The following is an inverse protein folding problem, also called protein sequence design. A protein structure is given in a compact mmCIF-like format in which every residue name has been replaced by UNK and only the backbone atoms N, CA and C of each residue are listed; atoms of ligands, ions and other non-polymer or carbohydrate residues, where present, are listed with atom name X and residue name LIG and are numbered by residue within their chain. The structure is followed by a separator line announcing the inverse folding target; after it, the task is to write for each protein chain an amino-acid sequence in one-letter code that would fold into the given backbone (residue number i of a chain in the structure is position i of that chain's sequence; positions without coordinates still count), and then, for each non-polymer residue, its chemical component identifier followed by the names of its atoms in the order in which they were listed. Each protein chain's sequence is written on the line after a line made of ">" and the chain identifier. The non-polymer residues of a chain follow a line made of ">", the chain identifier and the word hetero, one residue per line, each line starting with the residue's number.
data_IF_878804286831
#
_entry.id   IF_878804286831
#
_cell.length_a   1.000
_cell.length_b   1.000
_cell.length_c   1.000
_cell.angle_alpha   90.00
_cell.angle_beta   90.00
_cell.angle_gamma   90.00
#
_symmetry.space_group_name_H-M   'P 1'
#
loop_
_entity.id
_entity.type
_entity.pdbx_description
1 polymer ?
#
# COMPACT_ATOMS: atom_id res chain seq x y z
N UNK A 1 13.37 41.53 -14.03
CA UNK A 1 12.78 41.06 -12.26
C UNK A 1 12.02 39.98 -12.79
N UNK A 2 12.94 38.45 -13.37
CA UNK A 2 12.57 37.11 -13.96
C UNK A 2 12.53 36.23 -12.76
N UNK A 3 11.08 36.57 -12.61
CA UNK A 3 10.77 35.37 -11.62
C UNK A 3 10.92 34.28 -11.93
N UNK A 4 12.28 33.26 -11.91
CA UNK A 4 12.05 31.94 -12.38
C UNK A 4 11.49 31.13 -10.96
N UNK A 5 10.18 30.51 -11.34
CA UNK A 5 9.11 29.67 -10.72
C UNK A 5 9.80 28.93 -10.41
N UNK A 6 10.57 27.65 -9.44
CA UNK A 6 11.45 26.79 -9.18
C UNK A 6 10.15 25.82 -9.32
N UNK A 7 10.15 25.00 -10.18
CA UNK A 7 8.87 23.64 -10.27
C UNK A 7 9.61 23.05 -9.29
N UNK A 8 8.91 23.01 -7.68
CA UNK A 8 9.57 21.76 -7.17
C UNK A 8 8.72 20.50 -7.86
N UNK A 9 10.10 19.75 -8.47
CA UNK A 9 9.93 18.40 -8.98
C UNK A 9 9.16 17.80 -8.12
N UNK A 10 7.54 17.37 -8.44
CA UNK A 10 6.89 16.62 -7.58
C UNK A 10 7.45 15.34 -7.54
N UNK A 11 7.68 15.28 -6.13
CA UNK A 11 8.24 13.36 -5.65
C UNK A 11 7.37 13.12 -4.91
N UNK A 12 6.68 11.86 -5.87
CA UNK A 12 6.01 11.19 -4.94
C UNK A 12 6.73 10.41 -3.91
N UNK A 13 6.00 10.18 -2.85
CA UNK A 13 6.25 9.82 -1.62
C UNK A 13 6.35 8.26 -1.78
N UNK A 14 8.10 7.94 -1.04
CA UNK A 14 8.72 6.49 -1.03
C UNK A 14 7.25 5.37 -0.10
N UNK A 15 7.56 4.87 -0.25
CA UNK A 15 6.85 3.79 0.81
C UNK A 15 7.70 2.67 1.03
N UNK A 16 7.79 2.01 2.15
CA UNK A 16 8.43 1.11 2.79
C UNK A 16 7.67 -0.28 2.24
N UNK A 17 8.71 -1.23 2.65
CA UNK A 17 8.17 -2.44 1.55
C UNK A 17 6.53 -2.66 2.10
N UNK A 18 5.61 -2.92 1.89
CA UNK A 18 4.03 -3.42 1.58
C UNK A 18 3.98 -4.56 1.22
N UNK A 19 3.28 -5.19 1.72
CA UNK A 19 2.33 -6.92 1.84
C UNK A 19 2.10 -6.79 0.22
N UNK A 20 2.45 -7.34 -0.75
CA UNK A 20 1.81 -7.77 -2.05
C UNK A 20 0.84 -8.80 -1.78
N UNK A 21 -0.44 -8.78 -2.29
CA UNK A 21 -1.57 -9.39 -2.10
C UNK A 21 -1.82 -9.95 -3.25
N UNK A 22 -2.85 -11.71 -3.44
CA UNK A 22 -2.81 -11.95 -4.78
C UNK A 22 -4.23 -11.59 -5.64
N UNK A 23 -4.24 -11.09 -6.55
CA UNK A 23 -4.95 -10.27 -7.73
C UNK A 23 -6.38 -10.96 -6.97
N UNK A 24 -7.23 -9.64 -6.79
CA UNK A 24 -8.84 -9.85 -6.36
C UNK A 24 -9.84 -10.11 -7.38
N UNK A 25 -8.93 -10.05 -8.47
CA UNK A 25 -9.81 -9.83 -10.09
C UNK A 25 -9.54 -11.36 -10.96
N UNK A 26 -8.68 -11.70 -10.20
CA UNK A 26 -8.72 -13.46 -11.16
C UNK A 26 -7.62 -14.51 -10.26
N UNK A 27 -7.95 -15.74 -10.33
CA UNK A 27 -7.96 -16.88 -9.72
C UNK A 27 -5.86 -17.31 -9.42
N UNK A 28 -5.48 -16.04 -10.33
CA UNK A 28 -3.99 -16.35 -10.24
C UNK A 28 -3.39 -15.97 -8.65
N UNK A 29 -2.47 -17.17 -7.93
CA UNK A 29 -1.78 -17.01 -6.73
C UNK A 29 -0.71 -16.49 -6.30
N UNK A 30 -0.16 -15.56 -7.88
CA UNK A 30 0.90 -15.11 -7.74
C UNK A 30 0.56 -14.08 -7.20
N UNK A 31 1.40 -13.40 -6.40
CA UNK A 31 0.97 -11.62 -6.03
C UNK A 31 0.76 -10.79 -7.02
N UNK A 32 0.13 -9.63 -6.53
CA UNK A 32 0.48 -8.58 -7.15
C UNK A 32 2.56 -7.86 -7.29
N UNK A 33 2.38 -7.33 -8.43
CA UNK A 33 3.84 -6.54 -8.68
C UNK A 33 3.82 -4.95 -8.38
N UNK A 34 4.90 -4.45 -7.64
CA UNK A 34 5.20 -3.04 -7.33
C UNK A 34 5.82 -2.50 -8.60
N UNK A 35 5.16 -1.72 -9.45
CA UNK A 35 6.19 -1.05 -10.24
C UNK A 35 6.07 0.60 -9.80
N UNK A 36 7.19 1.29 -10.99
CA UNK A 36 7.55 2.27 -10.93
C UNK A 36 7.00 3.23 -12.05
N UNK A 37 5.82 4.24 -12.29
CA UNK A 37 6.02 4.63 -13.20
C UNK A 37 6.82 5.60 -14.03
N UNK A 38 7.15 5.34 -15.15
CA UNK A 38 8.76 5.29 -15.72
C UNK A 38 8.07 6.56 -16.83
N UNK A 39 6.56 6.77 -16.91
CA UNK A 39 6.28 7.36 -18.16
C UNK A 39 5.61 8.87 -17.31
N UNK A 40 6.37 9.87 -18.77
CA UNK A 40 6.27 11.16 -18.17
C UNK A 40 4.45 11.43 -18.58
N UNK A 41 3.55 10.79 -17.65
CA UNK A 41 1.94 11.01 -18.39
C UNK A 41 1.22 11.75 -16.74
N UNK A 42 0.76 13.17 -17.19
CA UNK A 42 -0.30 13.47 -16.08
C UNK A 42 0.78 13.74 -14.94
N UNK A 43 2.15 13.80 -14.91
CA UNK A 43 2.95 13.81 -13.82
C UNK A 43 3.43 12.76 -12.63
N UNK A 44 3.23 11.55 -13.26
CA UNK A 44 2.91 10.69 -11.83
C UNK A 44 4.16 9.76 -12.13
N UNK A 45 5.25 10.79 -13.11
CA UNK A 45 6.85 9.80 -13.20
C UNK A 45 7.03 9.40 -11.58
N UNK A 46 7.57 8.26 -11.39
CA UNK A 46 8.27 8.23 -10.18
C UNK A 46 6.95 7.54 -9.49
N UNK A 47 5.84 8.04 -9.70
CA UNK A 47 4.84 7.05 -8.73
C UNK A 47 4.64 5.80 -8.80
N UNK A 48 4.56 5.20 -7.49
CA UNK A 48 4.47 3.61 -7.53
C UNK A 48 3.17 2.83 -7.25
N UNK A 49 2.95 2.10 -8.27
CA UNK A 49 1.66 1.31 -8.44
C UNK A 49 1.82 -0.59 -8.22
N UNK A 50 0.64 -1.28 -7.82
CA UNK A 50 0.62 -2.73 -7.69
C UNK A 50 -0.14 -2.80 -9.21
N UNK A 51 0.63 -4.15 -9.74
CA UNK A 51 -0.78 -4.49 -11.12
C UNK A 51 -0.01 -6.30 -10.91
N UNK A 52 -1.53 -6.57 -11.61
CA UNK A 52 -1.33 -8.04 -12.13
C UNK A 52 -0.76 -8.43 -12.96
N UNK A 53 0.42 -9.35 -12.74
CA UNK A 53 1.00 -9.35 -14.34
C UNK A 53 0.80 -10.98 -14.64
N UNK A 54 -0.17 -11.66 -14.38
CA UNK A 54 -0.76 -13.12 -14.20
C UNK A 54 -0.82 -13.42 -15.92
N UNK A 55 0.05 -14.58 -16.17
CA UNK A 55 -0.10 -14.62 -17.95
C UNK A 55 -1.35 -16.16 -18.05
N UNK A 56 -1.78 -16.04 -19.20
CA UNK A 56 -2.40 -17.02 -19.40
C UNK A 56 -1.77 -18.61 -18.92
N UNK A 57 -2.16 -19.59 -18.36
CA UNK A 57 -1.59 -21.16 -17.89
C UNK A 57 -2.25 -21.54 -19.33
N UNK A 58 -1.47 -22.70 -20.10
CA UNK A 58 -1.07 -23.38 -20.51
C UNK A 58 -2.59 -24.41 -20.44
N UNK A 59 -3.61 -24.33 -21.72
CA UNK A 59 -4.55 -25.15 -21.23
C UNK A 59 -5.61 -24.12 -20.59
N UNK A 60 -5.65 -23.21 -19.93
CA UNK A 60 -6.43 -22.37 -19.29
C UNK A 60 -6.39 -20.94 -20.22
N UNK A 61 -7.88 -20.49 -20.92
CA UNK A 61 -7.90 -19.33 -21.86
C UNK A 61 -8.40 -18.17 -20.42
N UNK A 62 -7.73 -18.00 -19.22
CA UNK A 62 -7.33 -17.43 -18.56
C UNK A 62 -7.34 -16.03 -19.56
N UNK A 63 -8.09 -14.67 -19.80
CA UNK A 63 -8.09 -13.44 -20.55
C UNK A 63 -6.79 -12.89 -19.25
N UNK A 64 -5.93 -11.70 -20.32
CA UNK A 64 -5.44 -11.09 -19.13
C UNK A 64 -5.38 -10.48 -18.21
N UNK A 65 -4.87 -10.57 -17.14
CA UNK A 65 -5.78 -9.39 -16.17
C UNK A 65 -5.87 -7.69 -16.18
N UNK A 66 -6.41 -7.36 -15.93
CA UNK A 66 -5.80 -5.56 -16.16
C UNK A 66 -6.13 -5.24 -14.75
N UNK A 67 -6.29 -5.96 -13.89
CA UNK A 67 -6.11 -5.10 -12.14
C UNK A 67 -4.65 -4.06 -11.90
N UNK A 68 -4.94 -2.57 -11.46
CA UNK A 68 -3.94 -2.04 -11.87
C UNK A 68 -4.71 -0.97 -10.33
N UNK A 69 -3.65 -0.80 -9.07
CA UNK A 69 -3.79 -0.12 -8.49
C UNK A 69 -2.59 1.04 -7.72
N UNK A 70 -3.30 2.44 -7.64
CA UNK A 70 -1.57 3.09 -7.30
C UNK A 70 -1.48 2.58 -5.64
N UNK A 71 0.17 2.46 -5.14
CA UNK A 71 0.53 2.27 -3.88
C UNK A 71 -0.15 2.67 -3.25
N UNK A 72 0.11 4.45 -3.12
CA UNK A 72 -0.87 5.21 -2.43
C UNK A 72 -1.75 4.46 -1.66
N UNK A 73 -2.94 4.30 -2.87
CA UNK A 73 -4.57 3.78 -2.46
C UNK A 73 -3.96 2.14 -1.71
N UNK A 74 -3.47 1.68 -2.17
CA UNK A 74 -3.31 0.06 -2.02
C UNK A 74 -2.82 0.20 -0.40
N UNK A 75 -1.82 1.04 -0.44
CA UNK A 75 -0.80 1.13 0.94
C UNK A 75 -2.17 1.57 2.30
N UNK A 76 -2.70 2.60 1.85
CA UNK A 76 -4.09 3.08 2.54
C UNK A 76 -5.59 2.16 2.71
N UNK A 77 -5.94 1.16 1.86
CA UNK A 77 -6.57 0.23 1.94
C UNK A 77 -6.28 -0.73 2.47
N UNK A 78 -4.79 -1.52 2.81
CA UNK A 78 -3.96 -2.47 3.57
C UNK A 78 -4.50 -2.03 5.31
N UNK A 79 -3.94 -0.34 5.02
CA UNK A 79 -4.28 -0.09 6.62
C UNK A 79 -5.79 -0.25 7.33
N UNK A 80 -6.61 0.36 6.23
CA UNK A 80 -8.27 0.08 6.67
C UNK A 80 -8.42 -1.23 6.78
N UNK A 81 -8.01 -2.18 6.11
CA UNK A 81 -8.42 -3.82 6.25
C UNK A 81 -7.69 -4.08 7.61
N UNK A 82 -6.25 -4.17 7.96
CA UNK A 82 -5.70 -4.10 9.06
C UNK A 82 -6.62 -4.16 10.15
N UNK A 83 -6.82 -2.76 10.19
CA UNK A 83 -8.05 -1.93 11.73
C UNK A 83 -9.20 -2.91 11.29
N UNK A 84 -9.86 -3.52 10.36
CA UNK A 84 -11.16 -4.10 10.64
C UNK A 84 -11.10 -5.48 10.81
N UNK A 85 -10.17 -6.16 10.81
CA UNK A 85 -9.38 -7.43 11.41
C UNK A 85 -9.07 -7.05 12.59
N UNK A 86 -8.37 -6.56 13.75
CA UNK A 86 -8.47 -6.24 14.87
C UNK A 86 -10.00 -5.80 16.00
N UNK A 87 -10.45 -5.52 14.88
CA UNK A 87 -12.01 -5.46 15.19
C UNK A 87 -13.03 -6.82 15.70
N UNK A 88 -12.97 -7.70 14.30
CA UNK A 88 -13.55 -8.61 14.37
C UNK A 88 -12.90 -10.02 15.51
N UNK A 89 -11.74 -9.60 15.95
CA UNK A 89 -11.08 -10.35 16.46
C UNK A 89 -12.14 -10.11 17.76
N UNK A 90 -12.75 -10.73 18.39
CA UNK A 90 -13.85 -10.15 19.72
C UNK A 90 -12.97 -11.83 20.45
N UNK A 91 -12.99 -11.20 21.18
CA UNK A 91 -12.46 -12.00 22.75
C UNK A 91 -12.31 -10.84 24.09
N UNK A 92 -13.01 -11.21 24.98
CA UNK A 92 -13.49 -10.01 25.92
C UNK A 92 -12.07 -9.63 26.25
N UNK A 93 -12.07 -8.26 27.07
CA UNK A 93 -11.73 -7.52 28.71
C UNK A 93 -9.80 -7.36 28.49
N UNK A 94 -9.27 -6.53 28.59
CA UNK A 94 -9.02 -5.41 29.66
C UNK A 94 -8.52 -4.01 29.17
N UNK A 95 -9.58 -3.12 30.13
CA UNK A 95 -9.23 -1.70 30.14
C UNK A 95 -7.57 -1.51 31.10
N UNK A 96 -7.23 -0.67 30.77
CA UNK A 96 -5.73 0.26 31.49
C UNK A 96 -4.29 -0.14 30.98
N UNK A 97 -4.32 0.56 30.15
CA UNK A 97 -3.61 1.97 30.99
C UNK A 97 -2.45 1.91 30.99
N UNK A 98 -1.79 3.22 30.43
CA UNK A 98 -0.04 2.78 30.55
C UNK A 98 1.17 2.47 31.43
N UNK A 99 1.87 2.19 31.76
CA UNK A 99 3.20 2.39 32.77
C UNK A 99 3.51 3.73 32.57
N UNK A 100 2.85 4.93 33.02
CA UNK A 100 3.60 6.09 33.52
C UNK A 100 4.54 5.30 34.80
N UNK A 101 5.95 5.40 33.80
CA UNK A 101 7.15 5.21 35.10
C UNK A 101 7.31 6.49 35.68
N UNK A 102 6.74 6.60 36.98
CA UNK A 102 6.60 7.35 38.24
C UNK A 102 7.35 6.79 39.23
N UNK A 103 8.92 7.65 38.65
CA UNK A 103 10.15 7.67 39.48
C UNK A 103 9.62 7.90 40.73
N UNK A 104 9.25 7.39 41.80
CA UNK A 104 9.49 7.76 43.35
C UNK A 104 10.85 8.25 43.69
N UNK A 105 11.14 9.30 43.95
CA UNK A 105 12.15 9.72 44.48
C UNK A 105 11.39 10.55 45.79
N UNK A 106 12.40 10.09 46.98
CA UNK A 106 12.09 10.76 48.41
C UNK A 106 11.71 9.96 49.09
N UNK A 107 12.12 9.21 50.38
CA UNK A 107 12.86 9.89 51.53
C UNK A 107 14.06 9.36 52.14
#
# INVERSE_FOLDING_TARGET
>A
MSSSTSASRQSWPQYSPVPLRRCPDCPCMEPLKRLTCVKEENGNRGREFVKCLSKPQPGHVLKKCGHFEWLDEYAERLKLEGSTQELNFGGPLAMEHAPIWRTEQIR
#
